data_IF_288654723023
#
_entry.id   IF_288654723023
#
_cell.length_a   1.000
_cell.length_b   1.000
_cell.length_c   1.000
_cell.angle_alpha   90.00
_cell.angle_beta   90.00
_cell.angle_gamma   90.00
#
_symmetry.space_group_name_H-M   'P 1'
#
loop_
_entity.id
_entity.type
_entity.pdbx_description
1 polymer ?
#
# COMPACT_ATOMS: atom_id res chain seq x y z
N UNK A 1 19.13 -10.43 -6.88
CA UNK A 1 17.99 -9.72 -6.22
C UNK A 1 16.97 -9.74 -6.64
N UNK A 2 16.08 -9.38 -5.47
CA UNK A 2 14.45 -9.15 -6.22
C UNK A 2 13.66 -7.44 -6.04
N UNK A 3 13.36 -7.22 -6.75
CA UNK A 3 12.00 -5.92 -6.94
C UNK A 3 11.38 -6.19 -6.76
N UNK A 4 10.60 -5.84 -5.47
CA UNK A 4 9.32 -5.66 -5.05
C UNK A 4 8.37 -4.75 -5.59
N UNK A 5 7.22 -4.34 -6.14
CA UNK A 5 6.84 -2.66 -6.55
C UNK A 5 5.46 -2.92 -5.97
N UNK A 6 5.14 -2.13 -5.41
CA UNK A 6 3.29 -1.59 -4.63
C UNK A 6 2.92 -0.02 -5.17
N UNK A 7 2.33 -0.52 -6.12
CA UNK A 7 1.80 0.74 -6.93
C UNK A 7 0.21 1.22 -6.82
N UNK A 8 0.33 1.83 -5.89
CA UNK A 8 -1.05 2.23 -5.15
C UNK A 8 -1.44 4.00 -5.64
N UNK A 9 -2.46 4.23 -5.34
CA UNK A 9 -3.34 5.39 -5.78
C UNK A 9 -2.08 6.53 -6.27
N UNK A 10 -1.32 7.06 -4.97
CA UNK A 10 -0.58 8.28 -4.33
C UNK A 10 0.79 7.84 -4.97
N UNK A 11 1.61 7.25 -4.78
CA UNK A 11 2.88 6.96 -5.03
C UNK A 11 2.90 5.40 -5.64
N UNK A 12 4.06 4.94 -6.09
CA UNK A 12 4.56 3.30 -6.19
C UNK A 12 5.83 2.98 -5.12
N UNK A 13 5.21 2.76 -4.03
CA UNK A 13 6.65 1.86 -2.97
C UNK A 13 7.53 0.88 -4.03
N UNK A 14 9.16 0.49 -3.24
CA UNK A 14 9.50 -0.23 -3.71
C UNK A 14 10.40 -0.74 -2.96
N UNK A 15 10.74 -1.84 -2.87
CA UNK A 15 11.38 -2.84 -2.18
C UNK A 15 12.63 -3.76 -3.06
N UNK A 16 13.78 -3.62 -2.52
CA UNK A 16 15.16 -4.35 -2.91
C UNK A 16 14.99 -5.51 -1.98
N UNK A 17 15.27 -6.95 -2.17
CA UNK A 17 15.39 -8.01 -1.49
C UNK A 17 16.33 -8.99 -2.06
N UNK A 18 17.11 -9.03 -1.00
CA UNK A 18 18.33 -10.38 -0.93
C UNK A 18 18.16 -11.44 0.40
N UNK A 19 18.01 -13.05 -0.38
CA UNK A 19 17.64 -13.40 0.46
C UNK A 19 16.41 -13.18 1.02
N UNK A 20 15.58 -13.01 1.19
CA UNK A 20 14.35 -12.68 2.08
C UNK A 20 14.47 -10.96 2.91
N UNK A 21 15.31 -10.68 3.15
CA UNK A 21 16.00 -9.48 3.86
C UNK A 21 16.15 -8.09 3.13
N UNK A 22 15.19 -7.11 3.42
CA UNK A 22 15.08 -5.88 2.97
C UNK A 22 16.47 -5.18 2.86
N UNK A 23 16.76 -5.42 1.84
CA UNK A 23 18.13 -4.50 1.37
C UNK A 23 18.05 -3.01 1.21
N UNK A 24 16.83 -2.57 0.51
CA UNK A 24 16.57 -1.32 0.46
C UNK A 24 15.12 -0.38 0.02
N UNK A 25 14.75 0.49 0.52
CA UNK A 25 13.29 0.95 0.30
C UNK A 25 13.25 2.14 -0.21
N UNK A 26 12.16 2.40 -0.71
CA UNK A 26 11.59 3.90 -1.26
C UNK A 26 10.26 4.25 -1.93
N UNK A 27 10.45 5.67 -2.51
CA UNK A 27 8.80 5.59 -2.99
C UNK A 27 9.23 6.42 -4.53
N UNK A 28 8.68 5.77 -5.65
CA UNK A 28 9.22 6.36 -6.49
C UNK A 28 7.20 6.95 -6.93
N UNK A 29 7.79 8.61 -7.54
CA UNK A 29 6.69 9.10 -8.34
C UNK A 29 6.07 8.63 -9.71
N UNK A 30 4.69 8.64 -9.67
CA UNK A 30 4.14 7.87 -10.75
C UNK A 30 4.64 8.05 -12.41
N UNK A 31 5.20 9.27 -12.67
CA UNK A 31 5.64 9.86 -14.04
C UNK A 31 7.52 9.61 -13.70
N UNK A 32 8.17 8.94 -12.99
CA UNK A 32 9.50 8.69 -12.61
C UNK A 32 9.88 6.65 -13.43
N UNK A 33 10.68 6.32 -13.60
CA UNK A 33 11.23 4.98 -14.21
C UNK A 33 12.16 4.91 -13.06
N UNK A 34 11.94 3.36 -12.51
CA UNK A 34 12.86 3.02 -11.20
C UNK A 34 14.10 3.63 -12.20
N UNK A 35 14.46 3.29 -13.15
CA UNK A 35 15.74 3.34 -13.85
C UNK A 35 16.33 4.94 -13.53
N UNK A 36 15.77 5.73 -12.74
CA UNK A 36 16.30 6.68 -12.50
C UNK A 36 16.58 7.17 -10.74
N UNK A 37 16.87 6.42 -10.62
CA UNK A 37 16.11 6.49 -9.04
C UNK A 37 17.29 4.96 -8.59
N UNK A 38 17.62 3.98 -8.93
CA UNK A 38 18.32 3.23 -8.45
C UNK A 38 19.22 3.36 -9.03
N UNK A 39 20.70 2.75 -8.93
CA UNK A 39 22.12 2.89 -9.40
C UNK A 39 22.26 2.05 -10.82
N UNK A 40 22.72 2.04 -11.82
CA UNK A 40 23.37 0.68 -12.20
C UNK A 40 23.42 -0.47 -12.33
N UNK A 41 24.52 -0.65 -10.74
CA UNK A 41 24.85 -2.27 -10.33
C UNK A 41 23.70 -2.22 -9.64
N UNK A 42 22.99 -2.07 -9.03
CA UNK A 42 21.98 -2.18 -8.73
C UNK A 42 21.30 -3.00 -9.68
N UNK A 43 20.56 -2.27 -10.27
CA UNK A 43 19.69 -2.51 -11.81
C UNK A 43 20.16 -3.96 -12.37
N UNK A 44 21.13 -4.07 -12.63
CA UNK A 44 21.78 -5.29 -13.17
C UNK A 44 21.87 -6.50 -12.61
N UNK A 45 21.66 -6.48 -11.06
CA UNK A 45 21.70 -7.47 -9.99
C UNK A 45 20.05 -7.92 -9.70
N UNK A 46 19.14 -7.16 -10.03
CA UNK A 46 17.64 -7.48 -10.19
C UNK A 46 17.43 -9.03 -11.24
N UNK A 47 16.98 -9.87 -10.16
CA UNK A 47 16.90 -11.05 -11.52
C UNK A 47 15.31 -11.61 -11.38
N UNK A 48 14.32 -10.70 -10.72
CA UNK A 48 12.78 -10.80 -10.87
C UNK A 48 12.13 -9.75 -10.11
N UNK A 49 10.96 -9.72 -10.63
CA UNK A 49 10.13 -8.69 -10.39
C UNK A 49 8.73 -8.78 -9.73
N UNK A 50 8.48 -8.23 -8.59
CA UNK A 50 7.41 -8.74 -8.08
C UNK A 50 6.25 -7.47 -7.90
N UNK A 51 5.10 -7.75 -8.47
CA UNK A 51 4.23 -6.19 -8.41
C UNK A 51 2.98 -6.78 -8.05
N UNK A 52 2.42 -5.49 -7.15
CA UNK A 52 1.38 -5.80 -6.97
C UNK A 52 0.50 -4.16 -7.08
N UNK A 53 -0.42 -4.30 -7.89
CA UNK A 53 -1.11 -2.73 -8.89
C UNK A 53 -2.52 -2.75 -8.81
N UNK A 54 -2.51 -0.96 -8.14
CA UNK A 54 -4.11 -0.78 -8.28
C UNK A 54 -4.48 -0.06 -9.98
N UNK A 55 -3.13 0.65 -10.09
CA UNK A 55 -2.88 1.31 -11.06
C UNK A 55 -2.36 0.49 -12.50
N UNK A 56 -2.43 0.95 -14.04
CA UNK A 56 -1.83 0.24 -15.23
C UNK A 56 -0.53 0.23 -14.82
N UNK A 57 0.02 1.28 -15.28
CA UNK A 57 1.62 1.32 -15.18
C UNK A 57 2.27 1.48 -14.40
N UNK A 58 3.37 0.45 -14.78
CA UNK A 58 4.50 0.23 -13.45
C UNK A 58 5.75 1.11 -14.08
N UNK A 59 7.08 1.43 -13.45
CA UNK A 59 8.18 2.33 -13.49
C UNK A 59 8.95 1.41 -14.27
N UNK A 60 8.74 0.43 -14.66
CA UNK A 60 9.89 -0.75 -15.46
C UNK A 60 10.00 -0.68 -16.29
N UNK A 61 9.11 -0.06 -17.58
CA UNK A 61 9.26 0.11 -19.05
C UNK A 61 11.25 -0.02 -19.68
N UNK A 62 11.72 0.39 -18.94
CA UNK A 62 13.25 0.64 -19.38
C UNK A 62 13.90 -0.96 -18.43
N UNK A 63 13.79 -1.68 -17.76
CA UNK A 63 14.65 -2.21 -17.45
C UNK A 63 14.80 -3.98 -18.34
N UNK A 64 15.81 -4.29 -17.71
CA UNK A 64 16.55 -5.40 -18.95
C UNK A 64 15.22 -6.52 -18.69
N UNK A 65 15.40 -7.55 -19.63
CA UNK A 65 14.08 -8.70 -19.72
C UNK A 65 14.24 -9.43 -18.25
N UNK A 66 13.73 -9.45 -17.43
CA UNK A 66 13.77 -10.16 -15.96
C UNK A 66 12.18 -10.44 -15.74
N UNK A 67 12.47 -11.42 -15.32
CA UNK A 67 11.35 -12.49 -14.70
C UNK A 67 10.33 -11.46 -14.06
N UNK A 68 9.39 -11.34 -14.58
CA UNK A 68 7.94 -10.51 -13.94
C UNK A 68 6.99 -11.36 -13.45
N UNK A 69 6.65 -11.09 -11.91
CA UNK A 69 5.49 -12.00 -11.35
C UNK A 69 4.81 -10.74 -10.87
N UNK A 70 3.31 -10.63 -11.61
CA UNK A 70 2.32 -9.57 -11.05
C UNK A 70 1.60 -10.59 -10.16
N UNK A 71 0.88 -10.18 -8.92
CA UNK A 71 0.19 -10.35 -7.72
C UNK A 71 -1.09 -9.83 -8.45
N UNK A 72 -2.04 -10.66 -8.11
CA UNK A 72 -3.45 -10.13 -8.89
C UNK A 72 -4.42 -11.29 -8.30
N UNK A 73 -5.45 -11.21 -8.12
CA UNK A 73 -6.85 -12.22 -7.44
C UNK A 73 -6.85 -13.56 -7.76
N UNK A 74 -6.11 -13.68 -8.78
CA UNK A 74 -5.89 -15.12 -9.01
C UNK A 74 -4.58 -15.53 -8.57
N UNK A 75 -4.23 -15.09 -7.91
CA UNK A 75 -3.03 -15.46 -7.37
C UNK A 75 -2.95 -16.44 -6.36
N UNK A 76 -2.22 -17.18 -5.93
CA UNK A 76 -2.21 -18.04 -4.94
C UNK A 76 -1.97 -17.68 -3.64
N UNK A 77 -2.76 -17.94 -2.15
CA UNK A 77 -2.82 -16.86 -0.92
C UNK A 77 -2.47 -17.89 0.08
N UNK A 78 -1.47 -17.79 0.69
CA UNK A 78 -1.63 -18.36 2.01
C UNK A 78 -3.02 -19.13 3.06
N UNK A 79 -3.85 -18.00 2.46
CA UNK A 79 -5.50 -18.08 3.59
C UNK A 79 -6.41 -18.30 2.27
N UNK A 80 -7.67 -18.48 2.66
CA UNK A 80 -8.68 -18.58 1.61
C UNK A 80 -9.29 -17.31 1.97
N UNK A 81 -9.80 -16.48 0.38
CA UNK A 81 -10.65 -15.14 0.18
C UNK A 81 -12.23 -15.81 0.35
N UNK A 82 -12.86 -15.37 1.47
CA UNK A 82 -14.43 -15.63 1.89
C UNK A 82 -14.71 -13.99 1.70
N UNK A 83 -15.10 -13.50 0.41
CA UNK A 83 -15.20 -12.03 -0.26
C UNK A 83 -16.19 -12.07 -1.29
N UNK A 84 -17.62 -11.67 -0.92
CA UNK A 84 -18.53 -11.77 -1.53
C UNK A 84 -18.44 -11.36 -3.07
N UNK A 85 -17.55 -9.95 -2.81
CA UNK A 85 -17.37 -9.59 -4.19
C UNK A 85 -15.84 -9.36 -4.53
N UNK A 86 -14.99 -11.16 -4.50
CA UNK A 86 -13.78 -10.78 -4.87
C UNK A 86 -13.26 -10.31 -5.98
N UNK A 87 -13.81 -9.68 -7.13
CA UNK A 87 -13.27 -9.09 -7.96
C UNK A 87 -13.14 -7.25 -7.72
N UNK A 88 -13.68 -6.60 -6.74
CA UNK A 88 -13.96 -5.46 -6.43
C UNK A 88 -12.57 -5.26 -5.28
N UNK A 89 -12.67 -6.44 -4.77
CA UNK A 89 -11.52 -7.02 -3.52
C UNK A 89 -9.88 -5.95 -4.27
N UNK A 90 -9.23 -5.08 -3.36
CA UNK A 90 -8.14 -4.59 -3.61
C UNK A 90 -7.20 -5.69 -3.41
N UNK A 91 -6.43 -5.71 -3.89
CA UNK A 91 -5.26 -6.49 -4.48
C UNK A 91 -4.05 -6.32 -3.35
N UNK A 92 -3.96 -5.04 -2.72
CA UNK A 92 -3.43 -4.41 -2.13
C UNK A 92 -3.67 -4.84 -0.47
N UNK A 93 -5.01 -4.97 -0.23
CA UNK A 93 -5.36 -5.49 0.95
C UNK A 93 -5.03 -6.97 1.17
N UNK A 94 -5.25 -7.94 0.17
CA UNK A 94 -4.92 -9.42 0.36
C UNK A 94 -3.29 -9.42 0.39
N UNK A 95 -2.31 -8.67 -0.18
CA UNK A 95 -1.12 -9.14 -0.06
C UNK A 95 -0.71 -8.38 1.18
N UNK A 96 -1.05 -7.10 1.87
CA UNK A 96 -0.89 -6.73 3.35
C UNK A 96 -1.29 -7.82 4.39
N UNK A 97 -2.21 -8.63 3.94
CA UNK A 97 -2.50 -9.56 5.11
C UNK A 97 -1.58 -10.40 4.81
N UNK A 98 -1.45 -11.12 3.50
CA UNK A 98 -0.49 -12.31 3.55
C UNK A 98 1.12 -12.25 3.96
N UNK A 99 1.27 -11.00 4.29
CA UNK A 99 2.40 -10.75 4.81
C UNK A 99 2.48 -11.07 6.58
N UNK A 100 1.49 -10.52 6.72
CA UNK A 100 0.81 -10.95 8.44
C UNK A 100 0.51 -11.91 8.60
N UNK A 101 0.27 -12.99 7.99
CA UNK A 101 -0.93 -14.26 8.15
C UNK A 101 0.08 -15.07 8.69
N UNK A 102 -0.46 -16.01 10.03
CA UNK A 102 -0.04 -17.19 10.78
C UNK A 102 -1.19 -18.34 10.35
N UNK A 103 -0.75 -19.29 10.18
CA UNK A 103 -1.57 -20.71 10.52
C UNK A 103 -1.91 -20.89 11.98
N UNK A 104 -3.21 -20.93 12.25
CA UNK A 104 -3.78 -21.25 13.73
C UNK A 104 -3.96 -19.81 14.74
N UNK A 105 -3.56 -18.59 13.72
CA UNK A 105 -4.17 -17.53 14.41
C UNK A 105 -5.09 -16.41 14.18
N UNK A 106 -5.48 -15.72 14.61
CA UNK A 106 -6.38 -14.22 14.12
C UNK A 106 -5.49 -13.67 13.69
N UNK A 107 -5.97 -12.50 12.82
CA UNK A 107 -4.65 -11.44 12.55
C UNK A 107 -5.58 -10.22 12.01
N UNK A 108 -5.43 -8.59 12.46
CA UNK A 108 -6.19 -7.33 12.06
C UNK A 108 -5.35 -7.25 11.54
N UNK A 109 -5.29 -6.54 10.24
CA UNK A 109 -3.86 -5.82 9.47
C UNK A 109 -5.10 -4.49 9.29
N UNK A 110 -4.09 -3.84 9.43
CA UNK A 110 -4.16 -2.09 9.51
C UNK A 110 -3.36 -1.05 8.26
N UNK A 111 -3.71 -1.28 7.47
CA UNK A 111 -2.70 -0.36 6.69
C UNK A 111 -3.43 1.42 6.61
N UNK A 112 -2.37 1.91 6.61
CA UNK A 112 -2.78 4.12 6.33
C UNK A 112 -1.88 4.79 5.47
N UNK A 113 -2.91 4.55 4.35
CA UNK A 113 -2.22 5.65 3.67
C UNK A 113 -3.13 6.23 3.03
N UNK A 114 -3.39 6.50 1.98
CA UNK A 114 -4.94 7.34 0.76
C UNK A 114 -5.91 7.18 1.69
N UNK A 115 -6.33 5.82 2.06
CA UNK A 115 -7.60 5.32 2.98
C UNK A 115 -6.80 4.55 4.34
N UNK A 116 -7.82 4.51 4.96
CA UNK A 116 -7.14 3.17 6.09
C UNK A 116 -7.76 2.07 5.96
N UNK A 117 -7.21 1.31 6.12
CA UNK A 117 -8.08 -0.32 5.72
C UNK A 117 -7.75 -0.87 6.78
N UNK A 118 -9.02 -1.94 6.99
CA UNK A 118 -9.03 -2.57 8.19
C UNK A 118 -9.25 -4.11 7.62
N UNK A 119 -8.02 -5.11 7.83
CA UNK A 119 -8.33 -6.23 6.93
C UNK A 119 -8.22 -7.57 8.16
N UNK A 120 -9.22 -8.15 8.21
CA UNK A 120 -9.60 -9.42 9.11
C UNK A 120 -9.38 -10.86 8.92
N UNK A 121 -8.49 -11.57 9.38
CA UNK A 121 -8.03 -13.13 9.22
C UNK A 121 -8.58 -14.09 10.42
N UNK A 122 -9.46 -14.89 9.98
CA UNK A 122 -9.73 -15.69 11.39
C UNK A 122 -8.83 -16.77 11.74
N UNK A 123 -8.70 -17.17 12.77
CA UNK A 123 -7.99 -18.46 12.95
C UNK A 123 -7.85 -19.94 12.30
N UNK A 124 -9.14 -19.59 11.56
CA UNK A 124 -9.37 -20.64 10.42
C UNK A 124 -8.52 -20.19 9.06
N UNK A 125 -7.87 -19.46 8.97
CA UNK A 125 -7.38 -18.51 7.69
C UNK A 125 -8.31 -17.86 6.56
N UNK A 126 -9.62 -17.58 7.05
CA UNK A 126 -10.27 -16.68 6.22
C UNK A 126 -10.25 -15.67 6.48
N UNK A 127 -10.00 -15.06 4.96
CA UNK A 127 -9.59 -13.89 5.11
C UNK A 127 -11.53 -13.11 5.03
N UNK A 128 -11.73 -12.44 5.72
CA UNK A 128 -13.45 -12.45 6.05
C UNK A 128 -14.00 -10.89 5.40
N UNK A 129 -13.00 -10.00 5.46
CA UNK A 129 -13.26 -8.63 4.69
C UNK A 129 -12.81 -7.89 5.50
N UNK A 130 -13.44 -6.81 5.66
CA UNK A 130 -13.27 -5.81 7.39
C UNK A 130 -13.54 -3.80 6.66
N UNK A 131 -12.72 -2.90 6.94
CA UNK A 131 -13.68 -1.91 6.90
C UNK A 131 -12.22 -1.06 5.94
N UNK A 132 -12.96 0.19 5.75
CA UNK A 132 -12.08 0.80 4.55
C UNK A 132 -12.75 2.71 5.10
N UNK A 133 -11.77 3.45 5.77
CA UNK A 133 -11.91 4.98 6.28
C UNK A 133 -11.04 5.96 5.23
N UNK A 134 -11.48 7.29 5.05
CA UNK A 134 -10.72 8.19 4.67
C UNK A 134 -9.26 8.53 5.49
N UNK A 135 -7.94 8.18 5.17
CA UNK A 135 -7.01 8.58 5.29
C UNK A 135 -7.16 10.04 6.29
N UNK A 136 -6.20 10.55 6.86
CA UNK A 136 -5.96 11.71 7.77
C UNK A 136 -5.60 13.12 6.30
N UNK A 137 -5.32 12.68 5.34
CA UNK A 137 -5.19 14.01 4.49
C UNK A 137 -6.66 13.71 3.66
N UNK A 138 -6.91 12.69 3.39
CA UNK A 138 -8.68 12.20 3.21
C UNK A 138 -9.71 13.31 3.91
N UNK A 139 -9.39 13.23 5.15
CA UNK A 139 -10.50 13.50 6.63
C UNK A 139 -10.15 14.87 6.36
N UNK A 140 -9.47 15.97 6.13
CA UNK A 140 -9.23 17.15 6.13
C UNK A 140 -9.60 17.90 4.45
N UNK A 141 -9.21 17.39 3.64
CA UNK A 141 -9.65 17.40 2.66
C UNK A 141 -11.01 17.72 2.64
N UNK A 142 -12.03 16.42 3.14
CA UNK A 142 -13.15 16.25 2.75
C UNK A 142 -14.00 17.35 3.76
N UNK A 143 -13.51 17.84 4.97
CA UNK A 143 -13.77 18.73 5.98
C UNK A 143 -14.01 20.00 5.00
N UNK A 144 -12.81 20.35 4.25
CA UNK A 144 -12.32 21.51 3.66
C UNK A 144 -13.21 21.81 2.29
N UNK A 145 -13.61 20.55 1.41
CA UNK A 145 -14.45 20.33 0.48
C UNK A 145 -16.03 20.53 0.89
N UNK A 146 -16.59 19.90 1.59
CA UNK A 146 -17.98 19.90 2.06
C UNK A 146 -18.35 21.19 3.30
N UNK A 147 -17.53 22.02 3.37
CA UNK A 147 -17.57 23.23 4.33
C UNK A 147 -17.44 24.48 3.83
N UNK A 148 -18.56 25.60 4.10
CA UNK A 148 -18.01 27.10 3.73
C UNK A 148 -16.89 27.38 4.81
N UNK A 149 -16.49 27.10 5.51
CA UNK A 149 -15.70 27.66 6.69
C UNK A 149 -14.30 27.21 7.09
N UNK A 150 -14.13 25.78 7.18
CA UNK A 150 -13.56 24.71 6.95
C UNK A 150 -12.03 24.75 6.53
N UNK A 151 -10.61 25.46 6.74
CA UNK A 151 -9.54 25.77 6.58
C UNK A 151 -9.13 24.46 5.73
N UNK A 152 -8.60 24.21 4.05
CA UNK A 152 -7.29 22.94 3.93
C UNK A 152 -6.36 22.95 4.75
N UNK A 153 -6.48 21.74 5.30
CA UNK A 153 -5.16 21.60 6.33
C UNK A 153 -4.08 20.24 5.28
N UNK A 154 -2.97 20.90 5.16
CA UNK A 154 -2.02 20.16 4.20
C UNK A 154 -0.99 19.39 5.21
N UNK A 155 -0.99 20.09 6.69
CA UNK A 155 0.32 19.89 7.48
C UNK A 155 -0.46 19.89 8.97
N UNK A 156 -0.19 18.49 9.48
CA UNK A 156 -1.10 18.32 10.77
C UNK A 156 -0.25 18.68 11.57
N UNK A 157 -0.86 18.38 13.40
CA UNK A 157 0.61 18.60 13.91
C UNK A 157 0.92 17.25 14.48
N UNK A 158 1.76 16.73 14.61
CA UNK A 158 2.27 15.34 15.26
C UNK A 158 2.13 14.89 16.71
N UNK A 159 1.21 15.98 17.28
CA UNK A 159 1.26 16.01 19.21
C UNK A 159 0.04 16.89 19.16
N UNK A 160 -1.18 16.70 18.17
CA UNK A 160 -2.06 17.83 18.73
C UNK A 160 -2.51 17.94 20.29
N UNK A 161 -2.90 19.45 20.46
CA UNK A 161 -3.71 19.30 21.73
C UNK A 161 -5.08 18.11 21.90
N UNK A 162 -5.15 17.66 23.02
CA UNK A 162 -6.24 17.15 23.49
C UNK A 162 -7.78 17.71 23.27
N UNK A 163 -7.74 18.63 23.32
CA UNK A 163 -9.02 20.17 23.10
C UNK A 163 -8.55 21.36 22.72
N UNK A 164 -8.75 21.42 21.06
CA UNK A 164 -8.22 22.16 20.35
C UNK A 164 -9.21 23.45 20.98
N UNK A 165 -8.19 24.98 20.88
CA UNK A 165 -8.88 25.84 21.16
C UNK A 165 -8.87 26.78 19.53
N UNK A 166 -8.37 26.14 18.62
CA UNK A 166 -8.92 26.83 17.03
C UNK A 166 -9.63 25.67 16.40
N UNK A 167 -10.27 26.74 15.52
CA UNK A 167 -11.02 25.68 14.30
C UNK A 167 -9.80 24.87 13.84
N UNK A 168 -8.64 25.18 13.38
CA UNK A 168 -7.46 24.11 12.58
C UNK A 168 -7.14 23.04 13.82
N UNK A 169 -7.23 23.72 15.11
CA UNK A 169 -6.83 22.73 16.48
C UNK A 169 -7.50 21.60 16.43
N UNK A 170 -9.14 22.34 16.41
CA UNK A 170 -10.30 21.42 16.33
C UNK A 170 -9.89 20.33 15.04
N UNK A 171 -9.80 20.45 14.28
CA UNK A 171 -10.01 19.49 13.10
C UNK A 171 -8.66 18.13 13.09
#
# INVERSE_FOLDING_TARGET
MRLVLDSGNSSIKYGLFINRELFGSGIIKKNKSICSILDPDILSKINIIASCKVTEELPIKDLPKVKHIQINNNSIFPFNVDYKTPQTLGIDRIVACSANYKKGESSLVIDCGTCVTYDYISKSGNYQGGAISPGIKSRFQSMNNFTEQLPFIDRYKKNPQKIGDSTVDCM
#
